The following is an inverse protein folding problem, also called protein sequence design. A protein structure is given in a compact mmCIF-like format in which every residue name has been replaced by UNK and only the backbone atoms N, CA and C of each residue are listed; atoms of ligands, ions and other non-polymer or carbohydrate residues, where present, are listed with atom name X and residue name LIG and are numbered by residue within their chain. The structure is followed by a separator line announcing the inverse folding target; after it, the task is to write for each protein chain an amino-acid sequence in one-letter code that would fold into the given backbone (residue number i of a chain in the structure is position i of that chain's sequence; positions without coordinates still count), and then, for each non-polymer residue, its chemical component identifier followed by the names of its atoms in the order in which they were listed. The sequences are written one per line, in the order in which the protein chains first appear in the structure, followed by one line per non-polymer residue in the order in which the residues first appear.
data_IF_978841430712
#
_entry.id   IF_978841430712
#
_cell.length_a   1.000
_cell.length_b   1.000
_cell.length_c   1.000
_cell.angle_alpha   90.00
_cell.angle_beta   90.00
_cell.angle_gamma   90.00
#
_symmetry.space_group_name_H-M   'P 1'
#
loop_
_entity.id
_entity.type
_entity.pdbx_description
1 polymer ?
#
# COMPACT_ATOMS: atom_id res chain seq x y z
N UNK A 1 -1.65 9.01 17.93
CA UNK A 1 -1.76 9.13 17.25
C UNK A 1 -1.43 7.98 16.87
N UNK A 2 -1.06 7.58 16.20
CA UNK A 2 -0.48 7.09 15.99
C UNK A 2 -0.12 5.59 16.40
N UNK A 3 -0.65 5.30 17.16
CA UNK A 3 -0.22 3.58 17.42
C UNK A 3 -1.49 3.14 16.76
N UNK A 4 -2.45 3.69 16.86
CA UNK A 4 -4.08 3.25 16.17
C UNK A 4 -3.53 3.01 14.84
N UNK A 5 -3.23 4.20 14.35
CA UNK A 5 -2.89 4.06 12.96
C UNK A 5 -1.70 3.18 12.32
N UNK A 6 -0.99 3.09 13.47
CA UNK A 6 0.08 1.42 13.03
C UNK A 6 -0.76 0.46 12.84
N UNK A 7 -1.26 0.34 13.78
CA UNK A 7 -2.09 -1.21 13.96
C UNK A 7 -3.63 -0.94 12.83
N UNK A 8 -4.19 -0.08 12.21
CA UNK A 8 -5.10 -0.25 11.13
C UNK A 8 -3.95 -0.26 9.84
N UNK A 9 -3.23 0.58 9.71
CA UNK A 9 -2.05 -0.14 8.82
C UNK A 9 -1.87 -1.84 8.28
N UNK A 10 -0.99 -2.04 9.68
CA UNK A 10 -0.61 -3.56 9.77
C UNK A 10 -1.79 -4.26 9.16
N UNK A 11 -3.58 -3.85 9.98
CA UNK A 11 -4.40 -4.68 9.27
C UNK A 11 -4.80 -5.27 8.02
N UNK A 12 -4.15 -3.62 7.29
CA UNK A 12 -4.59 -3.34 5.64
C UNK A 12 -3.26 -4.13 5.24
N UNK A 13 -2.22 -4.22 5.47
CA UNK A 13 -1.21 -4.88 4.97
C UNK A 13 -1.52 -6.61 4.76
N UNK A 14 -1.97 -6.83 6.03
CA UNK A 14 -1.99 -8.45 5.88
C UNK A 14 -3.70 -8.99 5.19
N UNK A 15 -4.75 -7.58 5.05
CA UNK A 15 -6.03 -8.08 4.22
C UNK A 15 -5.37 -7.48 2.16
N UNK A 16 -4.58 -6.94 2.32
CA UNK A 16 -3.94 -6.91 0.97
C UNK A 16 -3.17 -8.88 0.67
N UNK A 17 -2.32 -8.94 1.66
CA UNK A 17 -1.94 -10.68 1.27
C UNK A 17 -2.88 -11.65 1.40
N UNK A 18 -3.88 -11.21 1.88
CA UNK A 18 -5.32 -12.47 1.91
C UNK A 18 -6.33 -12.01 0.68
N UNK A 19 -5.99 -10.90 0.04
CA UNK A 19 -6.72 -10.43 -0.83
C UNK A 19 -8.49 -10.23 -0.40
N UNK A 20 -8.43 -9.70 0.54
CA UNK A 20 -9.73 -9.76 1.49
C UNK A 20 -10.12 -8.05 0.83
N UNK A 21 -10.58 -7.78 -0.09
CA UNK A 21 -10.98 -6.79 -0.61
C UNK A 21 -11.75 -5.93 0.31
N UNK A 22 -12.94 -6.28 0.65
CA UNK A 22 -14.03 -6.40 1.31
C UNK A 22 -13.62 -5.70 2.50
N UNK A 23 -12.61 -6.73 3.61
CA UNK A 23 -12.30 -5.97 4.45
C UNK A 23 -11.34 -4.96 4.74
N UNK A 24 -10.63 -4.86 3.20
CA UNK A 24 -9.77 -3.39 3.25
C UNK A 24 -10.42 -2.05 3.25
N UNK A 25 -11.41 -2.25 2.20
CA UNK A 25 -11.96 -0.81 1.60
C UNK A 25 -13.05 -0.31 2.95
N UNK A 26 -13.98 -1.53 3.85
CA UNK A 26 -14.62 -1.27 4.78
C UNK A 26 -13.78 0.05 6.13
N UNK A 27 -12.45 -0.55 5.78
CA UNK A 27 -11.79 0.65 6.57
C UNK A 27 -11.08 1.66 6.23
N UNK A 28 -10.71 1.62 5.03
CA UNK A 28 -10.64 2.81 4.24
C UNK A 28 -11.68 4.53 4.53
N UNK A 29 -10.88 5.38 3.74
CA UNK A 29 -11.94 6.09 4.20
C UNK A 29 -12.67 6.48 2.71
N UNK A 30 -14.24 6.87 2.51
CA UNK A 30 -14.78 6.73 0.91
C UNK A 30 -13.97 7.32 -0.18
N UNK A 31 -13.31 8.38 0.29
CA UNK A 31 -12.58 9.23 -0.88
C UNK A 31 -11.02 8.58 -0.97
N UNK A 32 -11.04 7.62 -0.32
CA UNK A 32 -9.60 7.00 -0.55
C UNK A 32 -8.83 6.97 -2.10
N UNK A 33 -7.64 7.62 -2.05
CA UNK A 33 -7.02 7.09 -3.16
C UNK A 33 -5.59 6.13 -3.61
N UNK A 34 -5.17 5.59 -4.75
CA UNK A 34 -3.85 5.12 -4.43
C UNK A 34 -3.13 5.89 -5.69
N UNK A 35 -1.64 6.20 -5.36
CA UNK A 35 -1.00 6.61 -6.08
C UNK A 35 -0.21 6.35 -6.53
N UNK A 36 0.30 5.50 -7.76
CA UNK A 36 1.68 4.91 -8.41
C UNK A 36 2.07 5.43 -9.60
N UNK A 37 3.61 5.36 -9.38
CA UNK A 37 4.47 6.12 -10.39
C UNK A 37 3.84 6.06 -11.89
N UNK A 38 3.91 7.14 -12.80
CA UNK A 38 3.35 7.02 -14.00
C UNK A 38 4.28 6.11 -14.77
N UNK A 39 5.61 5.91 -14.32
CA UNK A 39 6.32 4.93 -15.13
C UNK A 39 5.89 3.52 -15.16
N UNK A 40 4.80 3.34 -13.62
CA UNK A 40 4.85 2.06 -13.67
C UNK A 40 3.70 1.68 -14.86
N UNK A 41 3.63 0.16 -15.09
CA UNK A 41 2.20 -0.06 -16.18
C UNK A 41 0.64 0.40 -15.70
N UNK A 42 0.89 -0.32 -14.29
CA UNK A 42 -0.35 0.11 -13.77
C UNK A 42 -0.51 1.98 -13.27
N UNK A 43 0.59 2.39 -13.29
CA UNK A 43 0.61 4.17 -12.92
C UNK A 43 -0.22 4.87 -13.03
N UNK A 44 -0.78 5.99 -12.24
CA UNK A 44 -1.85 6.90 -12.32
C UNK A 44 -2.21 6.74 -11.18
N UNK A 45 -3.42 7.59 -10.79
CA UNK A 45 -4.28 7.74 -9.51
C UNK A 45 -5.47 7.18 -9.30
N UNK A 46 -6.15 6.08 -8.88
CA UNK A 46 -6.97 5.18 -8.44
C UNK A 46 -7.52 5.49 -7.31
N UNK A 47 -8.89 6.23 -7.79
CA UNK A 47 -9.79 6.94 -6.59
C UNK A 47 -11.19 6.41 -6.50
N UNK A 48 -11.27 5.35 -4.98
CA UNK A 48 -12.25 4.84 -4.38
C UNK A 48 -12.16 3.71 -4.49
N UNK A 49 -13.10 2.73 -3.52
CA UNK A 49 -13.17 1.55 -3.36
C UNK A 49 -12.83 0.62 -5.00
N UNK A 50 -13.57 1.28 -5.74
CA UNK A 50 -13.99 0.02 -7.30
C UNK A 50 -12.83 0.24 -7.67
N UNK A 51 -12.32 1.35 -7.98
CA UNK A 51 -11.01 1.68 -8.79
C UNK A 51 -9.46 0.96 -8.19
N UNK A 52 -9.75 1.26 -6.88
CA UNK A 52 -8.90 0.72 -6.40
C UNK A 52 -8.61 -1.02 -5.98
N UNK A 53 -9.72 -1.53 -5.92
CA UNK A 53 -9.73 -3.07 -6.22
C UNK A 53 -9.23 -3.73 -7.52
N UNK A 54 -9.93 -3.15 -8.55
CA UNK A 54 -9.48 -3.02 -9.74
C UNK A 54 -8.02 -2.70 -10.01
N UNK A 55 -7.02 -2.20 -9.38
CA UNK A 55 -6.22 -1.99 -9.43
C UNK A 55 -5.00 -3.32 -9.05
N UNK A 56 -5.57 -2.83 -7.44
CA UNK A 56 -5.48 -4.64 -6.79
C UNK A 56 -5.47 -6.08 -7.37
N UNK A 57 -6.73 -6.10 -8.29
CA UNK A 57 -6.72 -7.19 -9.37
C UNK A 57 -6.03 -7.55 -10.20
N UNK A 58 -5.66 -6.68 -10.82
CA UNK A 58 -4.75 -6.30 -12.10
C UNK A 58 -3.69 -6.68 -11.51
N UNK A 59 -2.84 -6.16 -10.16
CA UNK A 59 -1.33 -6.60 -9.77
C UNK A 59 -1.52 -7.62 -9.59
N UNK A 60 -2.22 -8.60 -8.93
CA UNK A 60 -1.89 -9.55 -8.48
C UNK A 60 -2.50 -10.80 -9.78
N UNK A 61 -3.20 -10.72 -10.38
CA UNK A 61 -3.46 -11.31 -11.45
C UNK A 61 -2.22 -12.22 -11.98
N UNK A 62 -1.08 -12.10 -12.21
CA UNK A 62 0.28 -12.75 -12.71
C UNK A 62 0.46 -13.48 -11.70
N UNK A 63 0.33 -13.77 -10.27
CA UNK A 63 0.77 -14.76 -9.30
C UNK A 63 -0.01 -15.41 -8.71
N UNK A 64 0.40 -16.47 -8.59
CA UNK A 64 -0.32 -17.73 -7.49
C UNK A 64 -0.11 -16.85 -5.87
N UNK A 65 0.70 -16.34 -5.73
CA UNK A 65 0.65 -16.21 -4.46
C UNK A 65 1.22 -14.72 -3.87
N UNK A 66 0.70 -13.74 -3.25
CA UNK A 66 1.64 -12.19 -3.13
C UNK A 66 1.55 -12.17 -1.33
N UNK A 67 3.01 -11.68 -1.04
CA UNK A 67 2.83 -10.99 0.72
C UNK A 67 3.43 -9.94 0.55
N UNK A 68 2.92 -9.21 1.05
CA UNK A 68 2.84 -7.69 1.14
C UNK A 68 3.49 -7.20 2.51
N UNK A 69 5.07 -7.31 3.08
CA UNK A 69 5.05 -7.13 4.68
C UNK A 69 5.63 -6.31 4.86
N UNK A 70 5.06 -5.36 5.92
CA UNK A 70 5.86 -4.09 6.14
C UNK A 70 6.80 -4.41 7.48
N UNK A 71 8.06 -3.78 7.37
CA UNK A 71 8.82 -4.15 7.99
C UNK A 71 9.26 -2.69 8.98
N UNK A 72 9.07 -1.58 8.40
CA UNK A 72 9.08 -0.46 9.06
C UNK A 72 8.44 0.59 9.08
N UNK A 73 7.96 1.13 9.82
CA UNK A 73 6.81 2.52 10.53
C UNK A 73 7.41 3.66 10.72
N UNK A 74 7.13 4.77 9.98
CA UNK A 74 7.71 6.29 10.44
C UNK A 74 6.60 7.09 10.12
N UNK A 75 6.54 8.05 11.07
CA UNK A 75 5.26 8.68 11.69
C UNK A 75 5.34 10.89 11.08
N UNK A 76 4.78 11.05 10.66
CA UNK A 76 5.29 12.43 10.66
C UNK A 76 3.53 13.26 10.28
N UNK A 77 3.17 13.52 11.17
CA UNK A 77 1.72 14.32 11.37
C UNK A 77 0.90 13.23 11.08
N UNK A 78 0.08 13.81 10.10
CA UNK A 78 -1.19 12.77 9.82
C UNK A 78 -0.68 11.48 8.71
N UNK A 79 0.67 11.57 8.11
CA UNK A 79 1.21 10.52 7.71
C UNK A 79 2.00 9.28 8.19
N UNK A 80 2.01 8.59 7.73
CA UNK A 80 2.93 7.11 7.94
C UNK A 80 3.27 6.96 6.83
N UNK A 81 4.90 6.84 6.85
CA UNK A 81 5.76 6.14 5.92
C UNK A 81 5.99 4.73 6.37
N UNK A 82 5.55 3.98 5.32
CA UNK A 82 5.59 1.89 5.71
C UNK A 82 7.08 1.49 4.17
N UNK A 83 7.86 0.97 5.03
CA UNK A 83 8.89 0.43 4.59
C UNK A 83 8.85 -0.99 4.55
N UNK A 84 8.43 -1.74 3.16
CA UNK A 84 7.62 -3.11 3.18
C UNK A 84 8.92 -3.46 2.00
N UNK A 85 8.50 -5.42 2.58
CA UNK A 85 8.82 -6.11 1.47
C UNK A 85 7.67 -6.80 0.81
N UNK A 86 7.52 -7.16 -0.84
CA UNK A 86 7.07 -7.31 -1.38
C UNK A 86 7.66 -9.10 -1.91
N UNK A 87 6.87 -9.81 -1.82
CA UNK A 87 7.57 -10.99 -2.07
C UNK A 87 6.24 -11.86 -2.95
N UNK A 88 6.50 -12.28 -4.41
CA UNK A 88 5.57 -12.86 -5.13
C UNK A 88 5.74 -14.13 -5.93
N UNK A 89 4.74 -15.34 -5.69
CA UNK A 89 5.12 -16.04 -6.56
C UNK A 89 4.34 -16.12 -7.76
N UNK A 90 5.48 -16.09 -9.30
CA UNK A 90 4.18 -16.34 -10.62
C UNK A 90 3.34 -17.44 -11.06
N UNK A 91 2.37 -16.99 -11.64
CA UNK A 91 1.58 -18.29 -11.70
C UNK A 91 2.17 -19.17 -12.07
N UNK A 92 2.01 -20.80 -11.83
CA UNK A 92 2.64 -21.67 -12.62
C UNK A 92 4.02 -21.74 -12.18
N UNK A 93 4.49 -20.99 -11.18
CA UNK A 93 6.32 -21.12 -10.82
C UNK A 93 6.50 -21.73 -9.63
N UNK A 94 7.54 -22.19 -9.11
CA UNK A 94 8.00 -22.21 -7.64
C UNK A 94 8.84 -21.09 -7.37
N UNK A 95 9.18 -20.29 -7.98
CA UNK A 95 10.51 -18.88 -8.31
C UNK A 95 9.32 -18.09 -7.23
N UNK A 96 10.25 -17.30 -6.18
CA UNK A 96 10.09 -16.27 -5.48
C UNK A 96 10.87 -15.20 -6.04
N UNK A 97 10.06 -14.12 -6.27
CA UNK A 97 10.35 -12.39 -6.69
C UNK A 97 10.37 -11.71 -5.56
N UNK A 98 11.84 -10.96 -5.22
CA UNK A 98 11.20 -10.40 -4.42
C UNK A 98 12.07 -9.12 -4.16
N UNK A 99 11.10 -7.66 -3.66
CA UNK A 99 11.22 -6.64 -3.94
C UNK A 99 10.99 -5.75 -2.28
N UNK A 100 11.68 -4.71 -2.48
CA UNK A 100 11.22 -3.95 -1.00
C UNK A 100 11.41 -2.41 -1.89
N UNK A 101 10.24 -1.60 -0.88
CA UNK A 101 9.72 -0.54 -1.36
C UNK A 101 9.01 0.63 0.13
N UNK A 102 8.83 1.96 -0.42
CA UNK A 102 8.20 2.30 0.54
C UNK A 102 6.71 3.08 0.18
N UNK A 103 6.02 2.72 0.92
CA UNK A 103 3.95 3.45 0.54
C UNK A 103 4.05 4.70 1.99
N UNK A 104 3.81 5.96 1.22
CA UNK A 104 3.10 7.06 1.84
C UNK A 104 2.14 7.00 2.35
N UNK A 105 1.60 6.91 3.65
CA UNK A 105 0.24 6.69 3.95
C UNK A 105 -0.33 8.06 4.66
N UNK A 106 -1.39 9.05 3.86
CA UNK A 106 -2.43 9.59 4.06
C UNK A 106 -3.37 8.97 5.32
N UNK A 107 -3.27 9.48 6.29
CA UNK A 107 -4.36 9.21 7.32
C UNK A 107 -5.54 10.45 7.87
N UNK A 108 -7.00 10.08 7.81
CA UNK A 108 -7.70 10.58 8.55
C UNK A 108 -8.98 10.48 9.04
N UNK A 109 -8.87 10.67 10.34
CA UNK A 109 -10.07 10.77 11.35
C UNK A 109 -9.51 8.73 11.54
N UNK A 110 -8.65 8.04 11.60
CA UNK A 110 -8.07 6.75 11.38
C UNK A 110 -8.06 6.20 10.36
N UNK A 111 -8.64 6.32 9.71
CA UNK A 111 -9.02 5.66 8.29
C UNK A 111 -7.72 6.15 7.34
N UNK A 112 -7.30 5.21 6.45
CA UNK A 112 -6.57 5.87 5.33
C UNK A 112 -7.22 6.86 4.12
N UNK A 113 -6.29 7.62 4.17
CA UNK A 113 -7.01 8.56 2.86
C UNK A 113 -6.50 8.06 1.89
N UNK A 114 -4.79 8.55 1.81
CA UNK A 114 -3.87 8.40 0.23
C UNK A 114 -3.09 7.31 0.67
N UNK A 115 -2.71 6.11 -0.42
CA UNK A 115 -1.17 5.29 -0.02
C UNK A 115 -0.55 6.09 -1.30
N UNK A 116 0.85 6.30 -1.43
CA UNK A 116 1.04 6.78 -2.91
C UNK A 116 2.61 5.76 -2.54
N UNK A 117 3.12 4.68 -3.59
CA UNK A 117 4.08 4.01 -3.86
C UNK A 117 5.26 4.72 -4.41
N UNK A 118 6.36 4.23 -3.28
CA UNK A 118 7.90 4.95 -3.94
C UNK A 118 8.76 3.28 -4.00
N UNK A 119 9.19 3.11 -5.57
CA UNK A 119 9.78 2.00 -5.58
C UNK A 119 11.34 2.05 -4.87
N UNK A 120 11.52 3.74 -4.88
CA UNK A 120 12.91 3.55 -3.41
C UNK A 120 11.91 4.25 -2.60
N UNK A 121 12.33 3.48 -1.48
CA UNK A 121 11.49 3.60 -0.50
C UNK A 121 12.17 4.76 0.74
N UNK A 122 13.32 4.84 0.52
CA UNK A 122 13.74 6.24 1.21
C UNK A 122 13.43 7.96 0.64
N UNK A 123 12.71 7.71 -0.70
CA UNK A 123 12.36 8.48 -1.46
C UNK A 123 10.52 8.68 -0.58
N UNK A 124 9.85 7.49 0.23
CA UNK A 124 8.48 8.25 0.76
C UNK A 124 8.93 8.83 1.78
N UNK A 125 10.19 8.41 2.66
CA UNK A 125 10.43 9.50 3.71
C UNK A 125 10.78 11.00 3.13
N UNK A 126 11.76 11.54 2.13
CA UNK A 126 11.92 12.39 1.54
C UNK A 126 10.41 13.32 1.49
N UNK A 127 9.44 12.73 0.74
CA UNK A 127 8.25 13.09 0.31
C UNK A 127 7.46 13.41 1.74
N UNK A 128 7.76 12.81 2.70
CA UNK A 128 6.51 13.00 3.73
C UNK A 128 7.41 14.30 4.49
N UNK A 129 8.72 14.14 4.82
CA UNK A 129 9.59 15.41 5.53
C UNK A 129 8.97 16.72 4.79
N UNK A 130 8.96 16.64 3.17
CA UNK A 130 9.03 17.69 2.32
C UNK A 130 7.32 18.37 2.45
N UNK A 131 6.44 17.55 3.02
CA UNK A 131 4.92 18.34 3.22
C UNK A 131 5.19 18.38 4.34
N UNK A 132 5.69 18.42 5.53
CA UNK A 132 5.40 18.84 6.84
C UNK A 132 6.05 19.88 6.87
#
# INVERSE_FOLDING_TARGET
MSQADIETLRAAYEAISRRDWDRIFRRMHPEFEMKMPDRDPLGGTYRGPEESKRFYDEMFEPFDEVVVEPEEFFERGDQVVVFFRWRARPRGSSAVVENRAGHLWTMRHGKPLRCELFPVREKALEAAELRE
#
